data_IF_336788121934
#
_entry.id   IF_336788121934
#
_cell.length_a   1.000
_cell.length_b   1.000
_cell.length_c   1.000
_cell.angle_alpha   90.00
_cell.angle_beta   90.00
_cell.angle_gamma   90.00
#
_symmetry.space_group_name_H-M   'P 1'
#
loop_
_entity.id
_entity.type
_entity.pdbx_description
1 polymer ?
#
# COMPACT_ATOMS: atom_id res chain seq x y z
N UNK A 1 -0.30 -6.95 11.66
CA UNK A 1 -1.24 -6.32 10.45
C UNK A 1 -0.07 -5.32 10.01
N UNK A 2 0.35 -4.94 9.07
CA UNK A 2 0.89 -3.78 8.73
C UNK A 2 0.41 -3.72 7.09
N UNK A 3 -0.33 -2.31 6.92
CA UNK A 3 -0.48 -1.60 5.51
C UNK A 3 0.44 -1.59 4.65
N UNK A 4 0.66 -1.91 3.57
CA UNK A 4 1.55 -1.02 2.88
C UNK A 4 1.22 -0.02 2.04
N UNK A 5 1.79 1.11 1.72
CA UNK A 5 2.01 1.97 0.76
C UNK A 5 2.00 1.35 -0.36
N UNK A 6 1.82 1.77 -1.74
CA UNK A 6 1.45 1.41 -3.26
C UNK A 6 2.84 0.88 -3.66
N UNK A 7 3.88 1.92 -3.53
CA UNK A 7 5.48 1.55 -4.08
C UNK A 7 5.91 0.71 -3.04
N UNK A 8 5.77 0.38 -1.45
CA UNK A 8 6.28 -0.32 -0.62
C UNK A 8 5.62 -1.93 -1.46
N UNK A 9 4.36 -2.08 -1.09
CA UNK A 9 4.00 -3.29 -2.05
C UNK A 9 4.31 -3.71 -3.31
N UNK A 10 4.94 -3.08 -4.32
CA UNK A 10 4.94 -3.15 -5.48
C UNK A 10 6.88 -3.33 -5.22
N UNK A 11 7.22 -2.85 -4.41
CA UNK A 11 9.30 -2.79 -4.35
C UNK A 11 9.00 -4.36 -3.67
N UNK A 12 8.60 -4.65 -3.00
CA UNK A 12 8.14 -6.12 -2.30
C UNK A 12 8.27 -7.18 -2.75
N UNK A 13 6.93 -7.25 -3.60
CA UNK A 13 6.52 -8.01 -4.44
C UNK A 13 7.65 -8.50 -5.86
N UNK A 14 8.16 -7.43 -6.29
CA UNK A 14 9.48 -7.53 -7.62
C UNK A 14 10.33 -7.42 -7.34
N UNK A 15 10.38 -7.46 -5.70
CA UNK A 15 12.03 -7.89 -5.37
C UNK A 15 12.81 -6.76 -5.64
N UNK A 16 12.42 -5.39 -6.23
CA UNK A 16 13.07 -4.26 -7.06
C UNK A 16 12.89 -2.80 -5.83
N UNK A 17 13.40 -1.67 -5.79
CA UNK A 17 13.66 -0.81 -5.59
C UNK A 17 13.94 -0.44 -3.82
N UNK A 18 14.39 0.39 -3.70
CA UNK A 18 14.66 1.07 -2.59
C UNK A 18 14.05 0.27 -0.80
N UNK A 19 14.04 -1.08 -1.38
CA UNK A 19 13.82 -1.53 0.37
C UNK A 19 15.43 -2.56 0.77
N UNK A 20 15.64 -2.11 1.86
CA UNK A 20 16.69 -2.80 2.50
C UNK A 20 16.51 -4.27 2.99
N UNK A 21 17.45 -4.90 3.01
CA UNK A 21 17.28 -6.48 3.40
C UNK A 21 16.63 -6.53 4.48
N UNK A 22 16.80 -5.63 5.48
CA UNK A 22 15.95 -5.60 6.84
C UNK A 22 14.83 -5.78 6.65
N UNK A 23 14.21 -4.51 5.58
CA UNK A 23 13.08 -3.81 5.54
C UNK A 23 12.03 -5.44 4.60
N UNK A 24 13.24 -5.84 3.87
CA UNK A 24 12.45 -6.95 3.15
C UNK A 24 11.84 -8.22 3.75
N UNK A 25 12.86 -8.68 5.07
CA UNK A 25 12.86 -9.70 5.85
C UNK A 25 12.24 -9.10 6.98
N UNK A 26 11.61 -8.02 7.54
CA UNK A 26 10.53 -7.67 7.94
C UNK A 26 9.49 -7.89 7.35
N UNK A 27 9.13 -7.70 6.20
CA UNK A 27 7.76 -7.77 5.03
C UNK A 27 7.47 -9.46 5.16
N UNK A 28 8.83 -9.93 4.80
CA UNK A 28 8.47 -11.23 4.54
C UNK A 28 8.30 -12.14 6.08
N UNK A 29 8.45 -12.04 7.06
CA UNK A 29 8.21 -12.56 8.43
C UNK A 29 6.71 -11.69 8.50
N UNK A 30 5.83 -10.93 8.29
CA UNK A 30 4.88 -10.31 8.44
C UNK A 30 4.12 -11.44 7.03
N UNK A 31 4.32 -11.77 6.28
CA UNK A 31 3.75 -11.94 5.53
C UNK A 31 3.10 -13.71 5.54
N UNK A 32 4.21 -14.30 6.07
CA UNK A 32 4.46 -15.48 6.60
C UNK A 32 3.31 -15.64 7.56
N UNK A 33 3.10 -14.66 8.12
CA UNK A 33 2.00 -14.83 9.40
C UNK A 33 0.72 -14.20 8.91
N UNK A 34 0.23 -14.08 7.47
CA UNK A 34 -1.01 -13.57 6.81
C UNK A 34 -1.12 -11.93 7.51
N UNK A 35 0.04 -11.16 8.06
CA UNK A 35 -0.16 -9.60 8.34
C UNK A 35 -0.10 -8.88 7.42
N UNK A 36 0.56 -8.77 6.33
CA UNK A 36 0.49 -8.15 5.32
C UNK A 36 -1.51 -7.61 4.98
N UNK A 37 -1.74 -6.47 4.39
CA UNK A 37 -2.63 -5.56 4.06
C UNK A 37 -2.28 -4.34 2.97
N UNK A 38 -3.15 -4.10 2.14
CA UNK A 38 -2.63 -3.17 1.25
C UNK A 38 -4.23 -2.71 1.13
N UNK A 39 -4.34 -1.31 1.11
CA UNK A 39 -5.69 -0.27 0.62
C UNK A 39 -5.84 -0.65 -0.73
N UNK A 40 -7.33 -1.09 -1.22
CA UNK A 40 -8.05 -1.04 -2.65
C UNK A 40 -7.45 0.01 -3.24
N UNK A 41 -7.09 1.57 -2.42
CA UNK A 41 -6.55 2.57 -3.38
C UNK A 41 -5.36 2.12 -3.89
N UNK A 42 -4.27 1.41 -3.28
CA UNK A 42 -2.91 0.89 -3.68
C UNK A 42 -3.58 0.22 -5.43
N UNK A 43 -4.51 -0.64 -5.34
CA UNK A 43 -4.35 -1.58 -6.77
C UNK A 43 -4.77 -0.27 -7.82
N UNK A 44 -6.13 0.61 -7.44
CA UNK A 44 -5.78 1.59 -8.35
C UNK A 44 -5.28 2.77 -8.89
N UNK A 45 -3.91 2.86 -7.35
CA UNK A 45 -2.59 3.57 -8.35
C UNK A 45 -1.57 2.95 -9.07
N UNK A 46 -1.77 1.65 -8.69
CA UNK A 46 -0.79 0.63 -9.64
C UNK A 46 -1.44 0.57 -10.85
N UNK A 47 -2.88 0.36 -11.84
CA UNK A 47 -3.65 0.36 -12.78
C UNK A 47 -2.73 1.66 -13.18
N UNK A 48 -2.73 3.23 -12.64
CA UNK A 48 -2.85 4.07 -12.88
C UNK A 48 -1.54 4.54 -13.06
N UNK A 49 -0.42 3.76 -12.56
CA UNK A 49 1.41 3.96 -12.79
C UNK A 49 1.54 2.75 -14.13
N UNK A 50 0.70 1.90 -14.19
CA UNK A 50 0.88 0.49 -15.50
C UNK A 50 0.16 1.43 -16.46
N UNK A 51 -0.70 2.21 -16.65
CA UNK A 51 -1.26 2.61 -17.80
C UNK A 51 -0.53 4.06 -18.18
N UNK A 52 0.26 4.65 -17.55
CA UNK A 52 1.40 5.54 -17.48
C UNK A 52 2.25 4.63 -18.12
N UNK A 53 2.53 3.90 -18.23
CA UNK A 53 3.86 3.15 -18.34
C UNK A 53 5.04 3.36 -17.56
N UNK A 54 4.88 4.09 -16.25
CA UNK A 54 5.93 4.36 -15.13
C UNK A 54 6.48 2.83 -14.56
N UNK A 55 5.16 1.87 -14.54
CA UNK A 55 5.79 0.96 -13.69
C UNK A 55 5.33 -0.65 -15.09
N UNK A 56 6.13 -1.65 -15.38
CA UNK A 56 5.41 -2.55 -16.01
C UNK A 56 5.12 -4.00 -15.33
N UNK A 57 3.78 -4.13 -15.37
CA UNK A 57 3.30 -5.51 -14.32
C UNK A 57 2.79 -6.38 -15.72
N UNK A 58 3.95 -7.20 -15.57
CA UNK A 58 3.92 -8.98 -16.54
C UNK A 58 3.25 -10.18 -15.29
N UNK A 59 2.86 -10.73 -16.74
CA UNK A 59 2.37 -10.46 -18.22
C UNK A 59 1.37 -9.44 -18.51
N UNK A 60 0.48 -9.40 -17.37
CA UNK A 60 -1.09 -8.31 -17.69
C UNK A 60 -1.17 -7.43 -16.30
N UNK A 61 -1.54 -6.26 -16.49
CA UNK A 61 -1.90 -5.98 -14.89
C UNK A 61 -3.17 -6.98 -14.29
N UNK A 62 -3.60 -7.44 -14.90
CA UNK A 62 -5.41 -8.36 -14.42
C UNK A 62 -4.33 -9.46 -13.72
N UNK A 63 -3.87 -10.24 -14.49
CA UNK A 63 -3.01 -11.89 -14.56
C UNK A 63 -1.84 -11.07 -13.22
N UNK A 64 -1.34 -10.14 -13.26
CA UNK A 64 -0.45 -9.58 -11.88
C UNK A 64 -1.01 -9.40 -10.77
N UNK A 65 -2.14 -8.51 -10.96
CA UNK A 65 -3.53 -8.33 -9.93
C UNK A 65 -3.67 -9.43 -8.91
N UNK A 66 -4.25 -10.29 -9.61
CA UNK A 66 -5.05 -11.50 -9.12
C UNK A 66 -3.83 -12.34 -8.32
N UNK A 67 -2.62 -12.95 -9.26
CA UNK A 67 -1.81 -13.25 -8.19
C UNK A 67 -0.76 -12.28 -6.92
N UNK A 68 -0.74 -11.14 -6.79
CA UNK A 68 0.10 -10.27 -5.84
C UNK A 68 -1.38 -9.67 -5.02
N UNK A 69 -2.59 -10.05 -5.16
CA UNK A 69 -3.72 -10.24 -4.02
C UNK A 69 -4.43 -11.15 -3.58
N UNK A 70 -3.75 -12.47 -4.35
CA UNK A 70 -4.23 -13.92 -3.80
C UNK A 70 -4.16 -14.20 -2.28
N UNK A 71 -5.09 -14.87 -1.50
CA UNK A 71 -5.17 -15.22 -0.54
C UNK A 71 -3.52 -15.56 0.24
N UNK A 72 -3.15 -15.20 1.18
CA UNK A 72 -1.93 -15.84 1.50
C UNK A 72 -0.67 -14.86 1.01
N UNK A 73 -1.24 -13.97 0.16
CA UNK A 73 0.00 -13.00 0.35
C UNK A 73 -0.41 -11.41 0.30
N UNK A 74 -1.63 -11.12 0.34
CA UNK A 74 -1.88 -9.78 1.32
C UNK A 74 -3.53 -9.77 1.34
N UNK A 75 -3.87 -8.75 2.65
CA UNK A 75 -5.24 -8.54 2.82
C UNK A 75 -5.47 -7.45 2.09
N UNK A 76 -6.63 -7.15 0.85
CA UNK A 76 -6.87 -6.06 0.29
C UNK A 76 -8.19 -5.18 0.95
N UNK A 77 -7.93 -4.26 1.96
CA UNK A 77 -9.04 -3.61 2.28
C UNK A 77 -9.86 -2.82 1.40
N UNK A 78 -11.04 -2.87 1.22
CA UNK A 78 -12.11 -1.96 0.70
C UNK A 78 -12.12 -0.88 0.88
N UNK A 79 -12.60 0.23 0.03
CA UNK A 79 -12.72 1.55 0.11
C UNK A 79 -14.22 1.80 0.40
N UNK A 80 -14.56 1.66 1.52
CA UNK A 80 -15.76 1.47 2.16
C UNK A 80 -16.00 3.44 2.84
N UNK A 81 -17.28 3.67 3.20
CA UNK A 81 -17.89 4.80 4.22
C UNK A 81 -17.11 4.51 5.12
N UNK A 82 -16.63 4.18 5.61
CA UNK A 82 -15.55 4.07 6.90
C UNK A 82 -14.55 4.71 6.89
N UNK A 83 -13.73 4.33 5.60
CA UNK A 83 -12.41 4.55 4.98
C UNK A 83 -12.69 6.18 4.79
N UNK A 84 -13.68 6.54 4.33
CA UNK A 84 -13.91 7.75 3.72
C UNK A 84 -14.22 9.25 5.17
N UNK A 85 -14.88 8.74 5.95
CA UNK A 85 -15.09 9.13 7.17
C UNK A 85 -13.46 9.43 8.29
N UNK A 86 -12.67 8.31 7.91
CA UNK A 86 -11.66 8.32 8.47
C UNK A 86 -10.42 9.44 8.06
N UNK A 87 -10.94 10.06 7.04
CA UNK A 87 -10.13 11.27 6.34
C UNK A 87 -9.87 12.26 6.75
N UNK A 88 -11.24 12.33 8.08
CA UNK A 88 -11.37 13.55 8.78
C UNK A 88 -10.26 13.28 9.95
N UNK A 89 -9.78 12.48 10.31
CA UNK A 89 -8.46 12.41 11.13
C UNK A 89 -7.28 12.82 10.58
N UNK A 90 -7.13 12.79 9.79
CA UNK A 90 -5.96 13.54 8.76
C UNK A 90 -5.41 14.91 9.33
N UNK A 91 -4.15 15.31 8.99
CA UNK A 91 -3.69 16.44 9.36
C UNK A 91 -4.39 17.61 8.50
N UNK A 92 -4.30 18.85 8.79
CA UNK A 92 -4.91 20.15 7.81
C UNK A 92 -4.09 19.83 7.16
N UNK A 93 -2.45 19.62 6.99
CA UNK A 93 -1.74 20.38 6.24
C UNK A 93 -1.33 18.47 5.13
N UNK A 94 -2.51 17.37 5.57
CA UNK A 94 -2.08 16.53 4.66
C UNK A 94 -1.82 16.46 3.43
N UNK A 95 -0.98 15.63 2.40
CA UNK A 95 -0.96 15.61 0.88
C UNK A 95 -2.58 15.59 0.40
N UNK A 96 -2.83 16.61 -0.69
CA UNK A 96 -3.75 16.28 -1.84
C UNK A 96 -4.00 15.70 -2.70
N UNK A 97 -2.89 14.50 -2.45
CA UNK A 97 -3.02 13.36 -3.67
C UNK A 97 -3.96 12.15 -2.76
N UNK A 98 -5.02 11.81 -3.77
CA UNK A 98 -6.26 11.26 -3.59
C UNK A 98 -6.03 9.78 -2.96
N UNK A 99 -4.67 9.47 -3.62
CA UNK A 99 -4.39 7.61 -3.15
C UNK A 99 -3.90 7.75 -1.94
N UNK A 100 -3.09 8.65 -1.53
CA UNK A 100 -2.31 8.62 -0.21
C UNK A 100 -3.07 8.84 0.87
N UNK A 101 -4.05 10.00 0.81
CA UNK A 101 -5.11 10.08 2.06
C UNK A 101 -6.48 8.75 2.06
N UNK A 102 -6.74 8.33 0.83
CA UNK A 102 -7.14 6.99 0.93
C UNK A 102 -6.29 5.80 1.76
N UNK A 103 -5.05 5.55 1.35
CA UNK A 103 -4.05 4.58 1.92
C UNK A 103 -3.85 4.86 3.04
N UNK A 104 -3.74 6.03 3.88
CA UNK A 104 -3.51 6.70 5.13
C UNK A 104 -4.68 6.15 6.19
N UNK A 105 -6.09 6.90 5.38
CA UNK A 105 -7.25 6.85 5.92
C UNK A 105 -7.77 5.67 6.43
N UNK A 106 -7.02 4.48 5.59
CA UNK A 106 -7.50 3.47 5.48
C UNK A 106 -6.37 2.34 6.28
N UNK A 107 -4.92 2.59 6.92
CA UNK A 107 -4.73 2.66 7.81
C UNK A 107 -5.10 3.13 9.23
N UNK A 108 -5.20 4.42 8.98
CA UNK A 108 -6.23 4.94 10.77
C UNK A 108 -7.19 4.30 10.36
N UNK A 109 -8.03 4.00 9.84
CA UNK A 109 -8.94 3.08 10.00
C UNK A 109 -9.01 1.58 10.65
N UNK A 110 -8.49 1.04 9.77
CA UNK A 110 -8.00 -0.40 10.98
C UNK A 110 -6.48 -0.30 12.39
N UNK A 111 -6.21 0.61 12.38
CA UNK A 111 -5.39 0.87 13.36
C UNK A 111 -3.72 0.18 13.38
N UNK A 112 -3.52 0.24 11.62
CA UNK A 112 -2.57 -0.75 11.39
C UNK A 112 -1.45 0.12 10.99
N UNK A 113 -0.17 -0.09 11.51
CA UNK A 113 0.81 0.68 10.89
C UNK A 113 1.21 0.87 9.72
N UNK A 114 1.87 1.80 9.36
CA UNK A 114 1.91 2.09 7.40
C UNK A 114 3.36 1.71 6.93
N UNK A 115 3.44 1.19 6.46
CA UNK A 115 4.92 0.57 5.62
C UNK A 115 4.96 1.67 4.35
N UNK A 116 5.80 2.82 4.62
CA UNK A 116 5.92 3.60 3.42
C UNK A 116 6.94 4.45 3.62
N UNK A 117 8.03 4.87 2.44
CA UNK A 117 8.94 5.41 2.10
C UNK A 117 9.18 6.80 1.17
N UNK A 118 7.35 7.49 1.58
CA UNK A 118 7.26 8.75 1.31
C UNK A 118 7.96 9.67 2.57
N UNK A 119 8.69 10.34 2.44
CA UNK A 119 9.20 11.28 3.22
C UNK A 119 8.27 12.30 4.03
N UNK A 120 7.47 12.99 2.84
CA UNK A 120 6.14 13.57 3.93
C UNK A 120 5.17 12.87 4.55
N UNK A 121 4.75 11.86 4.08
CA UNK A 121 3.89 11.29 5.27
C UNK A 121 4.45 10.48 6.53
N UNK A 122 6.05 10.20 6.55
CA UNK A 122 6.51 9.94 7.26
C UNK A 122 7.13 10.89 7.97
N UNK A 123 7.30 12.41 8.04
CA UNK A 123 7.64 13.46 8.70
C UNK A 123 6.14 13.60 9.75
N UNK A 124 4.65 13.32 8.82
CA UNK A 124 3.75 13.64 9.34
C UNK A 124 3.65 12.64 10.54
N UNK A 125 4.61 11.45 10.46
CA UNK A 125 4.39 10.60 11.73
C UNK A 125 3.61 9.57 11.19
N UNK A 126 3.42 9.19 9.94
CA UNK A 126 3.20 7.51 9.38
C UNK A 126 4.40 6.84 9.07
#
# INVERSE_FOLDING_TARGET
MILLDTHVWIWWLLGEGPLSDEERETLNEHASKNEIAISAASIWEAEMLNRKGTIQLEPDFTSWINLATQKGVCTVIPIDKEVIVAQEKLPQNFPDDPADRLIVATALMKEYPLATKDGMLQELGF
#
